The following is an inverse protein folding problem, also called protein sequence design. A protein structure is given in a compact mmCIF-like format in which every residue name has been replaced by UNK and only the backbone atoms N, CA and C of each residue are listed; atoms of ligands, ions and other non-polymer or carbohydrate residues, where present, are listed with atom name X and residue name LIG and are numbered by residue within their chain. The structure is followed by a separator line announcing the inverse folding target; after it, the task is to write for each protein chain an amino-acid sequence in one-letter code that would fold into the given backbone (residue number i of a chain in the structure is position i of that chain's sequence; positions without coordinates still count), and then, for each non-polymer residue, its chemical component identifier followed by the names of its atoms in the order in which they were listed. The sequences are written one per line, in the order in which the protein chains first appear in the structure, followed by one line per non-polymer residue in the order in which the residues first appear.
data_IF_139487697576
#
_entry.id   IF_139487697576
#
_cell.length_a   1.000
_cell.length_b   1.000
_cell.length_c   1.000
_cell.angle_alpha   90.00
_cell.angle_beta   90.00
_cell.angle_gamma   90.00
#
_symmetry.space_group_name_H-M   'P 1'
#
loop_
_entity.id
_entity.type
_entity.pdbx_description
1 polymer ?
#
# COMPACT_ATOMS: atom_id res chain seq x y z
N UNK A 1 97.22 -25.54 26.99
CA UNK A 1 95.88 -25.04 27.94
C UNK A 1 94.83 -24.72 27.01
N UNK A 2 93.72 -25.47 27.67
CA UNK A 2 92.05 -25.21 27.24
C UNK A 2 91.77 -24.32 26.09
N UNK A 3 91.20 -24.80 25.36
CA UNK A 3 89.37 -25.35 24.93
C UNK A 3 88.66 -24.34 24.21
N UNK A 4 88.21 -24.77 22.83
CA UNK A 4 86.70 -24.60 22.80
C UNK A 4 86.21 -23.12 22.62
N UNK A 5 85.31 -22.79 21.65
CA UNK A 5 84.08 -23.57 20.75
C UNK A 5 83.70 -22.59 20.00
N UNK A 6 82.78 -23.15 19.20
CA UNK A 6 82.02 -22.62 17.63
C UNK A 6 81.22 -21.39 17.90
N UNK A 7 80.85 -20.68 17.34
CA UNK A 7 79.40 -20.40 16.88
C UNK A 7 79.86 -19.62 15.33
N UNK A 8 79.63 -20.39 14.32
CA UNK A 8 77.64 -20.24 13.69
C UNK A 8 77.29 -18.95 12.76
N UNK A 9 77.46 -19.42 11.71
CA UNK A 9 76.81 -18.40 10.27
C UNK A 9 75.66 -17.84 10.78
N UNK A 10 75.38 -16.85 10.06
CA UNK A 10 73.98 -16.36 9.49
C UNK A 10 74.49 -15.21 8.45
N UNK A 11 73.32 -15.70 6.96
CA UNK A 11 73.09 -14.67 6.09
C UNK A 11 71.85 -14.04 6.31
N UNK A 12 71.49 -12.68 6.47
CA UNK A 12 70.55 -11.91 7.05
C UNK A 12 70.41 -11.19 4.94
N UNK A 13 69.24 -12.24 4.52
CA UNK A 13 68.80 -12.28 3.49
C UNK A 13 67.36 -10.73 3.56
N UNK A 14 67.57 -9.74 3.13
CA UNK A 14 66.56 -8.81 2.86
C UNK A 14 65.34 -9.28 2.32
N UNK A 15 64.52 -9.96 2.49
CA UNK A 15 63.12 -10.28 2.01
C UNK A 15 62.33 -8.86 2.12
N UNK A 16 62.09 -8.10 0.79
CA UNK A 16 61.40 -7.13 0.36
C UNK A 16 60.00 -7.79 0.29
N UNK A 17 59.47 -7.09 1.78
CA UNK A 17 57.37 -7.54 1.91
C UNK A 17 56.93 -6.72 0.76
N UNK A 18 56.44 -7.00 -0.40
CA UNK A 18 55.13 -6.10 -1.48
C UNK A 18 54.02 -6.45 -0.36
N UNK A 19 54.06 -5.36 0.46
CA UNK A 19 52.41 -5.26 1.12
C UNK A 19 50.87 -5.58 -0.18
N UNK A 20 50.82 -6.47 -0.55
CA UNK A 20 49.37 -6.59 -1.28
C UNK A 20 48.32 -5.81 -1.08
N UNK A 21 47.80 -5.01 -0.62
CA UNK A 21 46.68 -4.00 0.25
C UNK A 21 45.51 -5.28 -1.23
N UNK A 22 45.40 -6.14 -0.12
CA UNK A 22 43.86 -6.59 -1.09
C UNK A 22 42.65 -5.43 -0.09
N UNK A 23 42.14 -4.92 -1.31
CA UNK A 23 40.74 -4.66 -1.07
C UNK A 23 39.46 -5.30 -1.18
N UNK A 24 39.60 -5.76 0.22
CA UNK A 24 38.03 -6.31 0.26
C UNK A 24 36.83 -5.76 -0.42
N UNK A 25 36.33 -6.15 -1.49
CA UNK A 25 35.14 -5.62 -1.79
C UNK A 25 34.44 -5.29 -0.55
N UNK A 26 34.05 -3.98 -0.43
CA UNK A 26 33.04 -3.84 0.56
C UNK A 26 31.74 -4.29 0.28
N UNK A 27 31.39 -4.70 1.48
CA UNK A 27 29.76 -5.49 1.55
C UNK A 27 28.85 -4.44 1.37
N UNK A 28 28.70 -4.38 -0.13
CA UNK A 28 27.44 -3.43 -0.46
C UNK A 28 26.08 -3.64 0.69
N UNK A 29 26.22 -2.51 1.34
CA UNK A 29 24.76 -2.59 2.32
C UNK A 29 23.82 -2.86 1.24
N UNK A 30 23.09 -4.29 1.37
CA UNK A 30 21.97 -4.29 0.71
C UNK A 30 20.93 -3.54 0.76
N UNK A 31 20.56 -3.21 -0.34
CA UNK A 31 19.62 -1.83 -0.52
C UNK A 31 18.43 -2.64 -1.25
N UNK A 32 17.45 -2.38 -0.38
CA UNK A 32 15.98 -2.76 -0.75
C UNK A 32 15.74 -2.27 -2.31
N UNK A 33 16.42 -1.05 -2.39
CA UNK A 33 15.97 -0.94 -4.18
C UNK A 33 16.40 -1.81 -4.99
N UNK A 34 17.50 -1.92 -4.75
CA UNK A 34 18.75 -2.69 -5.72
C UNK A 34 18.33 -4.43 -5.99
N UNK A 35 17.06 -4.84 -4.85
CA UNK A 35 16.41 -5.80 -4.95
C UNK A 35 15.51 -5.61 -6.00
N UNK A 36 14.53 -4.77 -6.12
CA UNK A 36 13.28 -4.19 -6.97
C UNK A 36 14.09 -4.05 -8.13
N UNK A 37 15.14 -3.45 -8.56
CA UNK A 37 15.69 -3.09 -9.60
C UNK A 37 16.32 -4.83 -10.17
N UNK A 38 16.80 -5.78 -9.71
CA UNK A 38 16.99 -6.78 -9.76
C UNK A 38 15.77 -7.59 -10.40
N UNK A 39 14.64 -7.56 -9.36
CA UNK A 39 13.00 -8.14 -9.71
C UNK A 39 12.38 -8.03 -11.00
N UNK A 40 12.62 -6.13 -11.19
CA UNK A 40 12.08 -5.75 -12.60
C UNK A 40 12.56 -6.55 -13.80
N UNK A 41 14.22 -6.64 -13.59
CA UNK A 41 14.59 -7.39 -14.52
C UNK A 41 14.31 -9.13 -14.50
N UNK A 42 13.49 -9.57 -13.88
CA UNK A 42 13.71 -10.93 -13.79
C UNK A 42 14.70 -11.80 -13.20
N UNK A 43 15.88 -11.04 -12.31
CA UNK A 43 16.38 -11.42 -11.29
C UNK A 43 16.36 -11.55 -9.90
N UNK A 44 15.36 -12.47 -10.11
CA UNK A 44 14.77 -13.19 -8.91
C UNK A 44 16.04 -13.73 -8.11
N UNK A 45 16.41 -14.31 -7.90
CA UNK A 45 17.37 -15.14 -6.95
C UNK A 45 18.26 -13.72 -6.51
N UNK A 46 19.27 -12.83 -7.01
CA UNK A 46 19.41 -11.50 -6.83
C UNK A 46 18.59 -10.45 -5.83
N UNK A 47 17.34 -10.70 -6.12
CA UNK A 47 16.54 -9.82 -5.95
C UNK A 47 16.36 -10.50 -4.48
N UNK A 48 16.06 -11.75 -4.10
CA UNK A 48 15.91 -12.18 -2.86
C UNK A 48 17.25 -12.27 -1.84
N UNK A 49 18.41 -12.43 -2.57
CA UNK A 49 19.83 -12.27 -2.09
C UNK A 49 19.80 -10.47 -1.40
N UNK A 50 19.46 -9.71 -2.39
CA UNK A 50 19.41 -7.98 -1.96
C UNK A 50 18.27 -7.93 -0.52
N UNK A 51 17.66 -8.62 -0.39
CA UNK A 51 15.90 -8.43 0.86
C UNK A 51 15.99 -9.01 1.71
N UNK A 52 17.76 -10.38 1.98
CA UNK A 52 17.34 -11.23 2.71
C UNK A 52 18.16 -10.39 4.23
N UNK A 53 19.33 -9.44 3.70
CA UNK A 53 19.66 -8.68 4.97
C UNK A 53 18.63 -7.77 5.42
N UNK A 54 18.42 -6.51 4.48
CA UNK A 54 17.32 -5.58 5.25
C UNK A 54 15.87 -6.20 5.87
N UNK A 55 15.55 -7.02 5.43
CA UNK A 55 14.28 -7.86 5.99
C UNK A 55 14.59 -8.41 7.63
N UNK A 56 15.59 -8.84 7.84
CA UNK A 56 15.94 -9.67 9.01
C UNK A 56 16.54 -8.16 9.86
N UNK A 57 16.85 -7.36 9.38
CA UNK A 57 16.77 -6.06 9.90
C UNK A 57 16.02 -5.53 10.54
N UNK A 58 15.09 -5.76 9.87
CA UNK A 58 13.12 -5.41 10.52
C UNK A 58 12.86 -4.18 9.15
N UNK A 59 13.71 -4.38 8.15
CA UNK A 59 12.74 -3.33 6.85
C UNK A 59 11.59 -3.47 6.18
N UNK A 60 10.38 -3.39 6.44
CA UNK A 60 9.14 -3.25 6.06
C UNK A 60 8.40 -3.87 4.50
N UNK A 61 9.43 -3.12 3.77
CA UNK A 61 9.50 -2.92 2.40
C UNK A 61 10.30 -4.51 1.97
N UNK A 62 11.32 -4.78 2.66
CA UNK A 62 12.02 -5.80 2.18
C UNK A 62 11.26 -7.07 2.40
N UNK A 63 10.77 -7.18 4.03
CA UNK A 63 9.72 -7.87 4.61
C UNK A 63 8.65 -8.74 3.71
N UNK A 64 7.91 -7.33 3.05
CA UNK A 64 7.25 -7.50 2.17
C UNK A 64 7.26 -8.45 0.58
N UNK A 65 8.29 -7.44 0.21
CA UNK A 65 9.36 -7.62 -0.94
C UNK A 65 9.52 -9.69 -0.73
N UNK A 66 9.81 -10.16 0.50
CA UNK A 66 10.59 -11.45 0.59
C UNK A 66 9.13 -12.17 0.50
N UNK A 67 7.99 -12.00 1.38
CA UNK A 67 6.19 -12.13 1.10
C UNK A 67 6.20 -12.44 -0.13
N UNK A 68 6.10 -11.60 -0.89
CA UNK A 68 5.85 -11.79 -2.40
C UNK A 68 6.68 -12.83 -3.03
N UNK A 69 7.71 -13.11 -2.81
CA UNK A 69 9.04 -13.83 -3.57
C UNK A 69 8.51 -15.54 -3.00
N UNK A 70 8.16 -15.72 -1.97
CA UNK A 70 7.56 -16.57 -1.27
C UNK A 70 6.72 -17.20 -1.53
N UNK A 71 5.60 -16.10 -1.85
CA UNK A 71 4.09 -16.26 -2.03
C UNK A 71 3.90 -17.04 -3.41
N UNK A 72 4.97 -16.11 -4.56
CA UNK A 72 5.16 -16.46 -5.91
C UNK A 72 6.33 -17.66 -6.13
N UNK A 73 6.91 -18.01 -5.47
CA UNK A 73 8.11 -18.76 -5.98
C UNK A 73 8.95 -18.22 -6.82
N UNK A 74 9.17 -17.14 -6.54
CA UNK A 74 10.15 -16.34 -7.62
C UNK A 74 11.46 -16.59 -6.90
N UNK A 75 12.86 -16.87 -7.39
CA UNK A 75 14.26 -17.06 -6.56
C UNK A 75 14.20 -17.72 -5.52
N UNK A 76 12.86 -17.93 -4.78
CA UNK A 76 13.30 -19.43 -3.66
C UNK A 76 11.91 -20.24 -4.54
N UNK A 77 12.04 -21.19 -3.77
CA UNK A 77 10.96 -22.20 -3.24
C UNK A 77 10.03 -21.47 -3.33
N UNK A 78 8.25 -21.94 -3.68
CA UNK A 78 7.03 -21.39 -3.29
C UNK A 78 6.59 -21.83 -1.92
N UNK A 79 6.21 -21.34 -1.02
CA UNK A 79 5.68 -21.06 0.27
C UNK A 79 4.69 -20.09 0.67
N UNK A 80 4.03 -20.46 0.88
CA UNK A 80 2.69 -19.53 1.68
C UNK A 80 2.87 -18.99 3.07
N UNK A 81 3.29 -20.44 3.71
CA UNK A 81 3.22 -20.13 5.19
C UNK A 81 4.47 -19.48 5.76
N UNK A 82 5.52 -19.24 4.82
CA UNK A 82 6.78 -18.07 4.62
C UNK A 82 6.34 -16.88 4.61
N UNK A 83 5.64 -16.58 3.34
CA UNK A 83 4.88 -15.43 2.82
C UNK A 83 3.98 -14.84 3.71
N UNK A 84 2.93 -15.73 4.46
CA UNK A 84 2.35 -14.83 5.42
C UNK A 84 3.07 -14.46 6.52
N UNK A 85 3.98 -15.34 7.06
CA UNK A 85 4.99 -14.73 7.84
C UNK A 85 5.90 -13.48 7.73
N UNK A 86 6.33 -13.34 6.33
CA UNK A 86 6.51 -12.08 6.54
C UNK A 86 5.85 -10.71 5.90
N UNK A 87 4.67 -11.25 5.18
CA UNK A 87 3.01 -10.28 5.52
C UNK A 87 3.30 -9.82 6.58
N UNK A 88 2.95 -11.16 7.63
CA UNK A 88 2.39 -9.97 8.92
C UNK A 88 3.69 -9.81 9.40
N UNK A 89 4.61 -9.92 9.73
CA UNK A 89 5.72 -8.62 10.08
C UNK A 89 6.17 -7.45 9.31
N UNK A 90 5.90 -7.27 8.21
CA UNK A 90 5.44 -5.93 7.70
C UNK A 90 4.07 -5.17 8.22
N UNK A 91 3.42 -6.23 7.73
CA UNK A 91 1.99 -5.11 8.19
C UNK A 91 1.81 -4.81 9.80
N UNK A 92 2.64 -5.65 11.01
CA UNK A 92 2.64 -5.17 11.76
C UNK A 92 3.46 -3.67 12.19
N UNK A 93 4.23 -3.60 10.99
CA UNK A 93 4.97 -2.55 10.86
C UNK A 93 4.24 -0.79 10.08
N UNK A 94 2.94 -1.38 9.89
CA UNK A 94 2.07 -0.67 9.37
C UNK A 94 1.94 -0.60 7.52
N UNK A 95 2.84 -1.59 7.15
CA UNK A 95 2.77 -2.05 5.31
C UNK A 95 1.36 -2.37 4.89
N UNK A 96 1.10 -1.11 4.48
CA UNK A 96 -0.32 -1.31 3.73
C UNK A 96 -0.58 -2.62 2.89
N UNK A 97 0.30 -2.53 2.15
CA UNK A 97 0.31 -3.41 0.88
C UNK A 97 0.70 -4.72 1.61
N UNK A 98 1.39 -5.31 2.50
CA UNK A 98 1.23 -6.19 3.04
C UNK A 98 0.36 -6.72 4.04
N UNK A 99 -0.21 -6.10 4.54
CA UNK A 99 -1.89 -6.00 5.09
C UNK A 99 -2.56 -6.01 4.51
N UNK A 100 -2.88 -5.68 3.14
CA UNK A 100 -3.67 -5.86 1.86
C UNK A 100 -3.90 -7.68 1.65
N UNK A 101 -2.20 -8.11 1.75
CA UNK A 101 -1.75 -8.95 1.25
C UNK A 101 -2.05 -10.17 1.88
N UNK A 102 -1.82 -10.06 3.20
CA UNK A 102 -1.91 -10.73 3.66
C UNK A 102 -3.71 -11.10 4.66
N UNK A 103 -4.46 -10.24 4.42
CA UNK A 103 -6.00 -10.42 4.44
C UNK A 103 -7.12 -10.92 3.02
N UNK A 104 -6.25 -11.01 1.91
CA UNK A 104 -5.98 -12.01 0.69
C UNK A 104 -5.86 -13.21 1.11
N UNK A 105 -4.47 -13.39 1.23
CA UNK A 105 -4.00 -14.78 1.82
C UNK A 105 -4.66 -15.56 2.98
N UNK A 106 -4.87 -14.88 4.06
CA UNK A 106 -5.79 -15.41 4.87
C UNK A 106 -6.90 -16.04 4.47
N UNK A 107 -8.02 -15.05 3.52
CA UNK A 107 -9.49 -15.24 3.09
C UNK A 107 -9.02 -16.23 1.99
N UNK A 108 -7.98 -16.52 1.08
CA UNK A 108 -8.48 -17.55 -0.18
C UNK A 108 -7.80 -19.19 1.17
N UNK A 109 -6.66 -19.13 2.13
CA UNK A 109 -6.74 -20.38 3.17
C UNK A 109 -7.86 -20.17 4.20
N UNK A 110 -9.05 -20.35 3.95
CA UNK A 110 -10.38 -20.11 4.32
C UNK A 110 -10.73 -19.30 5.77
N UNK A 111 -9.58 -18.79 6.36
CA UNK A 111 -9.29 -18.09 7.78
C UNK A 111 -10.13 -16.72 7.75
N UNK A 112 -11.29 -16.87 7.12
CA UNK A 112 -12.47 -15.90 6.84
C UNK A 112 -12.37 -14.70 8.01
N UNK A 113 -12.11 -14.88 9.19
CA UNK A 113 -12.55 -14.20 10.28
C UNK A 113 -11.42 -13.42 10.30
N UNK A 114 -10.50 -14.21 10.49
CA UNK A 114 -8.75 -13.43 10.59
C UNK A 114 -8.78 -12.35 9.46
N UNK A 115 -9.76 -13.08 8.10
CA UNK A 115 -8.92 -12.08 7.20
C UNK A 115 -9.91 -10.76 6.95
N UNK A 116 -11.21 -10.56 7.88
CA UNK A 116 -12.16 -9.87 7.83
C UNK A 116 -11.53 -8.38 7.65
N UNK A 117 -10.93 -7.96 9.10
CA UNK A 117 -10.40 -6.73 9.48
C UNK A 117 -9.39 -6.04 8.44
N UNK A 118 -8.84 -6.84 7.79
CA UNK A 118 -7.88 -6.23 6.61
C UNK A 118 -8.72 -6.05 5.52
N UNK A 119 -9.77 -7.04 5.23
CA UNK A 119 -10.77 -6.99 3.98
C UNK A 119 -11.34 -5.54 3.98
N UNK A 120 -11.86 -5.06 5.27
CA UNK A 120 -12.62 -3.89 5.66
C UNK A 120 -11.80 -2.97 5.25
N UNK A 121 -10.58 -3.13 6.59
CA UNK A 121 -9.45 -1.44 6.14
C UNK A 121 -8.84 -1.44 4.31
N UNK A 122 -8.76 -2.85 3.58
CA UNK A 122 -9.05 -2.38 2.22
C UNK A 122 -9.62 -1.95 1.78
N UNK A 123 -10.72 -2.89 1.23
CA UNK A 123 -11.88 -1.88 0.97
C UNK A 123 -12.47 -0.46 1.10
N UNK A 124 -12.27 0.06 2.19
CA UNK A 124 -12.43 1.51 2.89
C UNK A 124 -11.40 2.41 2.45
N UNK A 125 -10.15 1.57 1.78
CA UNK A 125 -9.12 2.54 1.10
C UNK A 125 -9.22 2.07 -0.85
N UNK A 126 -10.40 1.49 -0.97
CA UNK A 126 -10.93 1.04 -2.25
C UNK A 126 -9.61 0.31 -2.77
N UNK A 127 -9.46 -0.43 -2.37
CA UNK A 127 -8.76 -2.05 -2.91
C UNK A 127 -9.81 -2.58 -3.53
N UNK A 128 -10.06 -3.45 -4.94
CA UNK A 128 -11.10 -3.64 -6.16
C UNK A 128 -11.20 -4.72 -5.74
N UNK A 129 -10.20 -5.54 -5.05
CA UNK A 129 -10.01 -7.00 -4.74
C UNK A 129 -11.37 -7.34 -3.31
N UNK A 130 -10.19 -6.61 -2.14
CA UNK A 130 -11.30 -6.41 -1.35
C UNK A 130 -12.49 -5.48 -1.00
N UNK A 131 -13.04 -4.89 -1.86
CA UNK A 131 -14.47 -4.03 -2.25
C UNK A 131 -15.25 -5.48 -2.73
N UNK A 132 -14.41 -6.12 -3.93
CA UNK A 132 -15.37 -7.49 -4.29
C UNK A 132 -15.47 -8.52 -3.31
N UNK A 133 -14.50 -8.99 -2.36
CA UNK A 133 -14.70 -9.29 -1.25
C UNK A 133 -15.53 -9.50 -0.30
N UNK A 134 -15.75 -8.20 0.36
CA UNK A 134 -16.52 -7.22 1.27
C UNK A 134 -17.89 -7.24 0.58
N UNK A 135 -18.39 -6.87 -0.84
CA UNK A 135 -19.51 -6.72 -1.41
C UNK A 135 -20.03 -8.18 -1.37
N UNK A 136 -19.39 -9.33 -1.76
CA UNK A 136 -19.86 -10.68 -1.93
C UNK A 136 -20.11 -10.96 -0.41
N UNK A 137 -19.90 -10.79 0.53
CA UNK A 137 -19.73 -10.74 2.35
C UNK A 137 -20.92 -10.11 2.73
N UNK A 138 -21.06 -8.84 1.58
CA UNK A 138 -22.54 -8.21 2.47
C UNK A 138 -24.06 -8.59 1.68
N UNK A 139 -23.72 -9.66 0.24
CA UNK A 139 -24.86 -9.90 -0.29
C UNK A 139 -25.60 -11.01 -0.07
N UNK A 140 -24.45 -12.18 1.05
CA UNK A 140 -24.41 -12.81 1.52
C UNK A 140 -24.92 -12.96 3.30
N UNK A 141 -24.97 -12.28 3.62
CA UNK A 141 -24.55 -12.15 5.17
C UNK A 141 -23.81 -13.01 5.68
N UNK A 142 -22.55 -13.17 5.03
CA UNK A 142 -21.51 -13.79 5.66
C UNK A 142 -20.09 -13.01 6.01
N UNK A 143 -20.54 -13.38 7.60
CA UNK A 143 -19.30 -12.56 9.01
C UNK A 143 -19.63 -10.84 8.86
N UNK A 144 -20.50 -10.30 7.66
CA UNK A 144 -21.12 -8.83 8.33
C UNK A 144 -22.53 -8.84 7.38
N UNK A 145 -23.07 -7.88 8.02
CA UNK A 145 -24.81 -7.74 8.27
C UNK A 145 -24.91 -7.92 6.65
N UNK A 146 -26.16 -8.53 6.19
CA UNK A 146 -26.45 -8.37 4.95
C UNK A 146 -27.09 -7.13 4.58
N UNK A 147 -26.26 -6.64 3.15
CA UNK A 147 -26.88 -5.39 3.03
C UNK A 147 -26.58 -5.52 1.29
N UNK A 148 -27.48 -5.24 0.18
CA UNK A 148 -27.67 -5.51 -0.86
C UNK A 148 -27.33 -4.06 -1.90
N UNK A 149 -27.81 -2.88 -1.11
CA UNK A 149 -27.51 -1.79 -1.53
C UNK A 149 -25.86 -1.56 -1.54
N UNK A 150 -24.96 -2.04 -0.21
CA UNK A 150 -23.78 -1.90 -0.18
C UNK A 150 -23.39 -2.64 -0.69
N UNK A 151 -23.50 -4.21 -1.24
CA UNK A 151 -23.18 -4.98 -1.66
C UNK A 151 -22.66 -4.86 -3.30
N UNK A 152 -24.09 -4.34 -3.59
CA UNK A 152 -24.01 -3.85 -4.95
C UNK A 152 -22.98 -2.52 -5.80
N UNK A 153 -23.25 -1.65 -4.38
CA UNK A 153 -22.32 -0.28 -4.89
C UNK A 153 -20.92 -0.84 -4.49
N UNK A 154 -20.17 -1.37 -3.70
CA UNK A 154 -18.92 -2.26 -3.86
C UNK A 154 -18.68 -2.92 -5.43
N UNK A 155 -19.32 -3.78 -5.13
CA UNK A 155 -19.00 -4.85 -6.76
C UNK A 155 -19.24 -3.83 -7.95
N UNK A 156 -19.94 -2.61 -7.73
CA UNK A 156 -19.84 -1.73 -9.11
C UNK A 156 -18.42 -1.24 -8.89
N UNK A 157 -18.24 -0.64 -7.81
CA UNK A 157 -16.50 0.08 -7.84
C UNK A 157 -15.87 -0.99 -8.16
N UNK A 158 -15.62 -2.44 -8.09
CA UNK A 158 -14.60 -2.96 -8.02
C UNK A 158 -14.49 -3.50 -9.75
N UNK A 159 -15.36 -3.62 -9.98
CA UNK A 159 -15.83 -3.52 -11.83
C UNK A 159 -15.42 -2.27 -12.37
N UNK A 160 -15.95 -1.38 -11.83
CA UNK A 160 -15.40 0.12 -12.78
C UNK A 160 -13.92 0.22 -12.38
N UNK A 161 -13.06 -0.10 -11.61
CA UNK A 161 -11.57 -0.59 -10.77
C UNK A 161 -10.97 -1.74 -12.05
N UNK A 162 -11.29 -2.69 -12.84
CA UNK A 162 -11.21 -3.27 -14.03
C UNK A 162 -10.99 -4.70 -13.43
N UNK A 163 -11.81 -4.92 -11.96
CA UNK A 163 -11.49 -6.12 -11.74
C UNK A 163 -12.97 -7.22 -12.51
N UNK A 164 -12.39 -7.95 -13.31
CA UNK A 164 -13.32 -8.60 -14.58
C UNK A 164 -14.61 -9.51 -14.12
N UNK A 165 -13.70 -9.71 -12.63
CA UNK A 165 -14.60 -10.95 -12.06
C UNK A 165 -16.32 -10.22 -11.02
N UNK A 166 -16.00 -9.09 -10.89
CA UNK A 166 -16.67 -8.27 -10.64
C UNK A 166 -17.78 -8.04 -11.84
N UNK A 167 -18.12 -8.07 -12.55
CA UNK A 167 -19.27 -7.97 -13.92
C UNK A 167 -20.19 -8.69 -13.69
N UNK A 168 -19.48 -9.99 -13.87
CA UNK A 168 -19.96 -11.11 -13.61
C UNK A 168 -20.86 -11.47 -11.99
N UNK A 169 -20.60 -10.79 -10.78
CA UNK A 169 -21.01 -10.89 -10.37
C UNK A 169 -22.16 -9.80 -9.48
N UNK A 170 -22.13 -8.57 -10.44
CA UNK A 170 -23.00 -7.79 -10.89
C UNK A 170 -24.61 -8.04 -11.39
N UNK A 171 -23.96 -8.87 -12.41
CA UNK A 171 -24.95 -9.74 -13.44
C UNK A 171 -25.72 -10.76 -12.85
N UNK A 172 -25.42 -11.51 -11.43
CA UNK A 172 -26.13 -12.61 -10.98
C UNK A 172 -26.67 -12.06 -9.86
N UNK A 173 -26.41 -10.76 -9.39
CA UNK A 173 -26.83 -9.93 -8.08
C UNK A 173 -28.08 -9.19 -8.81
N UNK A 174 -28.42 -8.88 -10.17
CA UNK A 174 -29.19 -8.59 -10.56
C UNK A 174 -30.60 -9.50 -10.62
N UNK A 175 -30.30 -10.45 -10.74
CA UNK A 175 -31.37 -11.44 -10.38
C UNK A 175 -32.01 -11.45 -9.17
N UNK A 176 -31.39 -11.15 -7.91
CA UNK A 176 -31.65 -11.31 -6.86
C UNK A 176 -32.03 -10.04 -6.00
N UNK A 177 -31.24 -8.70 -6.57
CA UNK A 177 -31.27 -7.34 -5.92
C UNK A 177 -32.39 -6.55 -6.57
N UNK A 178 -33.38 -5.95 -5.85
CA UNK A 178 -34.96 -5.39 -6.07
C UNK A 178 -34.39 -4.22 -6.73
N UNK A 179 -34.87 -3.49 -8.41
CA UNK A 179 -34.72 -2.50 -8.60
C UNK A 179 -34.58 -1.31 -7.79
N UNK A 180 -34.75 -0.78 -7.00
CA UNK A 180 -35.16 0.03 -5.66
C UNK A 180 -34.09 -0.15 -5.02
N UNK A 181 -33.03 -1.24 -4.92
CA UNK A 181 -32.17 -1.26 -3.80
C UNK A 181 -30.56 -0.74 -5.09
N UNK A 182 -31.18 -1.22 -6.39
CA UNK A 182 -29.87 -1.22 -6.91
C UNK A 182 -29.64 0.31 -7.44
N UNK A 183 -31.25 1.30 -7.53
CA UNK A 183 -30.64 2.40 -7.35
C UNK A 183 -30.17 3.11 -6.32
N UNK A 184 -30.34 2.85 -5.10
CA UNK A 184 -29.93 3.26 -4.31
C UNK A 184 -28.55 2.92 -4.52
N UNK A 185 -28.18 1.56 -4.80
CA UNK A 185 -26.49 1.27 -4.42
C UNK A 185 -26.07 2.43 -5.81
N UNK A 186 -26.56 2.70 -6.96
CA UNK A 186 -25.80 3.78 -7.62
C UNK A 186 -25.70 5.48 -7.23
N UNK A 187 -26.59 5.72 -5.72
CA UNK A 187 -25.92 6.64 -4.91
C UNK A 187 -24.81 6.30 -3.84
N UNK A 188 -25.23 5.17 -3.66
CA UNK A 188 -23.98 5.21 -2.38
C UNK A 188 -22.49 4.66 -3.31
N UNK A 189 -22.42 4.08 -4.29
CA UNK A 189 -21.08 4.15 -5.19
C UNK A 189 -20.03 5.01 -5.14
N UNK A 190 -20.52 6.20 -5.29
CA UNK A 190 -19.61 7.34 -5.58
C UNK A 190 -19.23 8.27 -4.18
N UNK A 191 -20.02 7.82 -3.13
CA UNK A 191 -19.87 8.25 -1.49
C UNK A 191 -18.52 7.33 -0.97
N UNK A 192 -19.25 6.05 -1.32
CA UNK A 192 -17.83 4.91 -0.87
C UNK A 192 -16.72 5.10 -1.83
N UNK A 193 -16.81 5.39 -2.93
CA UNK A 193 -15.90 6.60 -3.82
C UNK A 193 -14.74 7.49 -3.22
N UNK A 194 -15.89 8.44 -2.37
CA UNK A 194 -15.29 9.88 -1.58
C UNK A 194 -14.10 9.83 -0.35
N UNK A 195 -15.11 8.68 -0.14
CA UNK A 195 -14.34 8.28 1.39
C UNK A 195 -13.22 7.48 1.19
N UNK A 196 -13.26 6.29 0.39
CA UNK A 196 -11.91 5.43 -0.10
C UNK A 196 -10.77 6.85 -0.06
N UNK A 197 -11.31 7.97 -1.49
CA UNK A 197 -10.17 8.63 -2.16
C UNK A 197 -9.68 9.63 -0.99
N UNK A 198 -10.21 9.73 0.60
CA UNK A 198 -10.06 10.80 1.19
C UNK A 198 -9.42 10.15 2.66
N UNK A 199 -9.40 8.75 2.77
CA UNK A 199 -9.05 7.88 3.25
C UNK A 199 -7.34 7.77 3.00
N UNK A 200 -7.32 7.57 1.83
CA UNK A 200 -5.40 7.39 0.80
C UNK A 200 -4.99 8.70 1.09
N UNK A 201 -6.25 9.58 1.00
CA UNK A 201 -5.37 10.98 1.36
C UNK A 201 -4.86 11.23 1.99
N UNK A 202 -5.48 11.14 3.12
CA UNK A 202 -5.38 11.24 5.15
C UNK A 202 -3.78 10.30 5.57
N UNK A 203 -3.68 9.35 4.42
CA UNK A 203 -2.96 8.24 4.95
C UNK A 203 -1.82 8.96 4.74
N UNK A 204 -1.58 9.44 3.53
CA UNK A 204 -0.13 10.09 3.08
C UNK A 204 0.42 10.85 3.32
N UNK A 205 -0.79 12.15 4.03
CA UNK A 205 -1.05 13.35 4.71
C UNK A 205 0.37 12.84 6.03
N UNK A 206 -0.42 11.77 6.68
CA UNK A 206 -0.13 11.31 7.93
C UNK A 206 1.72 10.60 7.56
N UNK A 207 1.99 9.63 6.42
CA UNK A 207 3.36 9.90 6.41
C UNK A 207 4.26 10.69 6.32
N UNK A 208 3.78 11.62 5.66
CA UNK A 208 4.54 13.32 4.81
C UNK A 208 4.29 13.88 6.94
N UNK A 209 3.89 13.61 7.78
CA UNK A 209 4.04 14.38 9.07
C UNK A 209 4.30 13.51 9.75
N UNK A 210 4.96 12.14 9.91
CA UNK A 210 5.67 10.62 10.37
C UNK A 210 4.74 10.38 11.71
N UNK A 211 3.24 10.84 11.29
CA UNK A 211 2.62 10.03 12.48
C UNK A 211 1.42 8.92 11.25
N UNK A 212 2.22 7.76 11.22
CA UNK A 212 1.58 6.57 10.88
C UNK A 212 0.65 6.08 11.88
N UNK A 213 -0.43 5.96 11.64
CA UNK A 213 -1.86 4.85 12.39
C UNK A 213 -1.11 3.12 12.81
N UNK A 214 -0.90 2.52 13.58
CA UNK A 214 -0.87 1.65 13.68
C UNK A 214 -1.73 0.45 13.12
N UNK A 215 -1.59 -0.13 12.36
CA UNK A 215 -2.44 -1.21 11.86
C UNK A 215 -2.95 -2.38 12.39
N UNK A 216 -4.06 -2.88 12.75
CA UNK A 216 -4.53 -3.84 13.69
C UNK A 216 -3.47 -4.99 13.36
N UNK A 217 -2.36 -5.13 13.81
CA UNK A 217 -1.80 -6.36 13.85
C UNK A 217 -2.09 -7.30 15.38
N UNK A 218 -3.31 -8.24 15.28
CA UNK A 218 -2.95 -9.25 16.21
C UNK A 218 -1.86 -9.91 15.86
N UNK A 219 -0.77 -9.75 17.58
CA UNK A 219 0.12 -10.78 17.39
C UNK A 219 -0.32 -12.68 16.81
N UNK A 220 0.02 -12.97 15.69
CA UNK A 220 -0.02 -14.95 15.70
C UNK A 220 0.97 -15.36 16.80
N UNK A 221 0.08 -15.62 17.71
CA UNK A 221 0.51 -16.49 18.85
C UNK A 221 1.54 -17.60 18.18
N UNK A 222 2.52 -16.98 18.41
CA UNK A 222 3.56 -18.60 18.86
C UNK A 222 2.37 -19.56 19.60
N UNK A 223 2.89 -20.82 18.84
CA UNK A 223 1.84 -21.96 19.74
C UNK A 223 2.78 -22.29 21.12
N UNK A 224 2.20 -21.92 22.08
CA UNK A 224 2.67 -21.61 23.72
C UNK A 224 1.31 -22.13 24.24
N UNK A 225 1.38 -23.49 24.43
CA UNK A 225 0.48 -24.18 25.68
C UNK A 225 0.28 -23.00 26.89
N UNK A 226 -1.19 -22.77 27.01
CA UNK A 226 -1.59 -22.55 27.98
C UNK A 226 -2.37 -23.58 28.90
N UNK A 227 -2.21 -23.40 30.61
CA UNK A 227 -2.74 -24.73 31.48
C UNK A 227 -3.61 -23.88 31.69
N UNK A 228 -4.55 -24.86 31.69
CA UNK A 228 -6.21 -24.94 32.23
C UNK A 228 -6.38 -24.76 33.76
N UNK A 229 -7.43 -23.79 33.79
CA UNK A 229 -8.05 -23.41 35.11
C UNK A 229 -9.03 -24.39 35.51
N UNK A 230 -8.70 -25.14 36.80
CA UNK A 230 -9.86 -26.09 37.25
C UNK A 230 -10.88 -25.30 38.27
N UNK A 231 -11.95 -25.78 37.69
CA UNK A 231 -13.38 -25.22 37.58
C UNK A 231 -14.39 -26.41 37.81
N UNK A 232 -14.83 -27.02 38.83
CA UNK A 232 -15.70 -27.88 38.96
C UNK A 232 -16.96 -27.51 37.95
N UNK A 233 -17.65 -28.79 37.02
CA UNK A 233 -18.63 -29.31 36.28
C UNK A 233 -19.47 -29.52 36.85
N UNK A 234 -20.49 -28.32 36.28
CA UNK A 234 -22.16 -28.31 36.24
C UNK A 234 -22.72 -29.11 35.38
N UNK A 235 -23.58 -30.23 34.70
CA UNK A 235 -24.15 -29.99 33.35
C UNK A 235 -25.12 -29.06 33.36
N UNK A 236 -24.81 -28.23 32.42
CA UNK A 236 -25.56 -27.43 31.52
C UNK A 236 -25.85 -28.51 29.97
N UNK A 237 -27.08 -28.07 29.88
CA UNK A 237 -27.78 -28.83 28.39
C UNK A 237 -26.44 -28.91 27.32
N UNK A 238 -26.88 -29.84 26.60
CA UNK A 238 -26.21 -29.92 25.09
C UNK A 238 -25.98 -28.81 24.45
N UNK A 239 -25.15 -28.17 24.71
CA UNK A 239 -24.16 -26.73 23.76
C UNK A 239 -24.69 -27.15 22.38
N UNK A 240 -25.29 -26.62 21.28
CA UNK A 240 -25.75 -26.96 19.92
C UNK A 240 -24.61 -26.50 19.52
N UNK A 241 -23.67 -27.42 19.05
CA UNK A 241 -22.26 -27.99 17.93
C UNK A 241 -22.64 -26.18 17.30
N UNK A 242 -21.69 -25.24 16.85
CA UNK A 242 -22.07 -24.43 16.31
C UNK A 242 -21.42 -25.07 14.83
N UNK A 243 -22.89 -25.28 13.95
CA UNK A 243 -22.94 -25.97 12.60
C UNK A 243 -22.10 -25.22 11.97
N UNK A 244 -21.09 -25.49 11.06
CA UNK A 244 -20.23 -24.54 10.40
C UNK A 244 -21.46 -24.33 9.31
N UNK A 245 -21.42 -23.32 9.07
CA UNK A 245 -22.19 -21.80 8.19
C UNK A 245 -22.31 -22.71 6.90
N UNK A 246 -23.70 -22.98 6.61
CA UNK A 246 -23.86 -23.64 5.48
C UNK A 246 -23.32 -23.38 3.72
N UNK A 247 -22.05 -23.08 3.38
CA UNK A 247 -21.84 -22.35 2.76
C UNK A 247 -23.05 -21.99 1.54
N UNK A 248 -23.64 -21.03 0.93
CA UNK A 248 -24.83 -20.51 0.19
C UNK A 248 -24.27 -21.15 -0.95
N UNK A 249 -24.92 -22.22 -1.66
CA UNK A 249 -24.41 -22.64 -3.28
C UNK A 249 -24.85 -21.62 -4.35
N UNK A 250 -25.65 -20.48 -4.09
CA UNK A 250 -25.89 -19.30 -4.84
C UNK A 250 -24.74 -18.39 -5.05
N UNK A 251 -24.93 -18.03 -6.22
CA UNK A 251 -23.78 -17.08 -7.01
C UNK A 251 -24.42 -15.79 -6.64
N UNK A 252 -23.13 -15.03 -6.47
CA UNK A 252 -21.85 -15.22 -6.30
C UNK A 252 -21.69 -15.67 -4.79
N UNK A 253 -20.99 -16.97 -4.95
CA UNK A 253 -20.35 -17.73 -3.63
C UNK A 253 -18.99 -17.38 -3.08
N UNK A 254 -18.63 -17.31 -2.40
CA UNK A 254 -17.43 -17.48 -1.40
C UNK A 254 -15.94 -17.66 -2.36
N UNK A 255 -16.43 -19.39 -2.49
CA UNK A 255 -15.35 -19.78 -3.06
C UNK A 255 -14.90 -19.31 -5.00
N UNK A 256 -16.39 -18.83 -5.08
CA UNK A 256 -16.02 -18.39 -6.16
C UNK A 256 -15.27 -17.47 -6.06
N UNK A 257 -15.36 -16.38 -5.26
CA UNK A 257 -14.62 -15.18 -4.72
C UNK A 257 -13.27 -15.46 -4.36
N UNK A 258 -12.73 -16.63 -3.84
CA UNK A 258 -11.64 -16.82 -3.76
C UNK A 258 -10.79 -17.05 -4.84
N UNK A 259 -11.51 -18.05 -5.72
CA UNK A 259 -10.81 -18.70 -7.15
C UNK A 259 -10.33 -16.85 -7.76
N UNK A 260 -11.43 -16.42 -8.11
CA UNK A 260 -11.61 -15.18 -8.71
C UNK A 260 -10.22 -14.00 -8.38
N UNK A 261 -10.10 -14.12 -7.27
CA UNK A 261 -8.73 -13.32 -6.45
C UNK A 261 -7.62 -13.84 -6.99
N UNK A 262 -7.81 -15.35 -6.53
CA UNK A 262 -6.18 -16.02 -6.96
C UNK A 262 -5.85 -15.49 -8.29
N UNK A 263 -6.88 -15.60 -9.61
CA UNK A 263 -6.58 -15.40 -10.75
C UNK A 263 -6.33 -13.91 -10.90
N UNK A 264 -6.81 -13.20 -10.52
CA UNK A 264 -6.45 -11.78 -10.51
C UNK A 264 -5.45 -11.39 -10.00
N UNK A 265 -4.93 -11.67 -8.52
CA UNK A 265 -3.65 -11.17 -8.51
C UNK A 265 -2.36 -12.00 -9.05
N UNK A 266 -3.03 -12.85 -9.80
CA UNK A 266 -1.72 -13.24 -11.12
C UNK A 266 -1.92 -12.44 -12.59
N UNK A 267 -2.81 -12.34 -12.78
CA UNK A 267 -3.00 -11.41 -14.17
C UNK A 267 -2.57 -9.60 -13.72
N UNK A 268 -3.02 -9.17 -12.96
CA UNK A 268 -3.11 -7.85 -12.62
C UNK A 268 -1.64 -6.74 -12.74
N UNK A 269 -0.88 -7.77 -12.44
CA UNK A 269 0.49 -7.00 -12.32
C UNK A 269 0.98 -6.68 -11.20
N UNK A 270 0.35 -6.87 -9.73
CA UNK A 270 0.15 -6.03 -8.36
C UNK A 270 1.63 -6.65 -7.52
N UNK A 271 2.06 -7.76 -8.40
CA UNK A 271 2.79 -8.93 -8.01
C UNK A 271 4.66 -7.82 -8.27
N UNK A 272 4.69 -6.93 -8.80
CA UNK A 272 5.67 -5.95 -8.48
C UNK A 272 6.21 -5.14 -6.87
N UNK A 273 7.25 -5.38 -6.87
CA UNK A 273 7.67 -4.89 -5.66
C UNK A 273 8.00 -3.79 -5.69
N UNK A 274 8.16 -2.60 -7.45
CA UNK A 274 8.14 -1.33 -7.61
C UNK A 274 6.92 -0.79 -7.18
N UNK A 275 5.82 -0.90 -7.16
CA UNK A 275 4.43 -0.61 -6.88
C UNK A 275 4.45 -0.55 -5.60
N UNK A 276 5.22 -1.01 -4.23
CA UNK A 276 4.54 -1.03 -3.01
C UNK A 276 5.57 -0.44 -2.18
N UNK A 277 7.19 0.37 -2.54
CA UNK A 277 8.10 0.97 -1.38
C UNK A 277 7.60 2.60 -1.24
N UNK A 278 6.04 3.09 -1.55
CA UNK A 278 5.90 4.00 -1.00
C UNK A 278 5.91 4.79 0.38
N UNK A 279 5.64 4.01 1.40
CA UNK A 279 5.07 3.74 2.59
C UNK A 279 6.19 3.69 4.00
N UNK A 280 7.06 3.06 4.21
CA UNK A 280 7.72 3.14 5.39
C UNK A 280 9.40 3.62 5.30
N UNK A 281 10.40 4.22 4.26
CA UNK A 281 11.94 4.91 3.93
C UNK A 281 11.54 5.98 5.00
N UNK A 282 10.87 5.47 6.25
CA UNK A 282 11.43 6.74 7.36
C UNK A 282 11.03 6.24 8.88
N UNK A 283 11.93 5.26 9.24
CA UNK A 283 12.29 5.00 10.51
C UNK A 283 13.51 4.22 10.95
N UNK A 284 14.33 4.39 10.77
CA UNK A 284 15.58 4.07 11.15
C UNK A 284 16.60 5.27 11.26
N UNK A 285 16.69 5.88 12.78
CA UNK A 285 17.91 6.34 13.87
C UNK A 285 16.78 7.02 14.68
N UNK A 286 17.11 6.27 15.84
CA UNK A 286 16.71 7.15 16.99
C UNK A 286 17.77 7.11 17.42
N UNK A 287 18.01 8.56 18.11
CA UNK A 287 19.05 8.66 19.15
C UNK A 287 18.60 10.34 19.96
N UNK A 288 18.50 9.97 20.97
CA UNK A 288 17.46 11.08 22.05
C UNK A 288 18.91 12.46 22.05
N UNK A 289 17.84 13.66 21.59
CA UNK A 289 18.18 15.22 22.01
C UNK A 289 17.54 15.47 23.27
N UNK A 290 17.64 15.70 24.50
CA UNK A 290 17.18 16.41 25.50
C UNK A 290 16.73 18.11 25.24
N UNK A 291 15.66 18.14 24.70
CA UNK A 291 14.71 20.06 24.78
C UNK A 291 13.74 19.96 24.45
N UNK A 292 12.82 18.95 25.55
CA UNK A 292 11.31 19.28 24.78
C UNK A 292 10.74 20.63 25.88
N UNK A 293 10.83 21.98 25.08
CA UNK A 293 9.91 22.48 25.63
C UNK A 293 8.65 22.67 25.48
N UNK A 294 7.58 22.65 26.94
CA UNK A 294 6.38 22.38 26.78
C UNK A 294 5.60 23.57 26.81
N UNK A 295 4.37 23.69 26.35
CA UNK A 295 3.10 24.35 25.64
C UNK A 295 2.19 24.44 26.89
N UNK A 296 1.94 25.80 27.76
CA UNK A 296 1.41 26.36 28.74
C UNK A 296 -0.35 26.05 27.96
N UNK A 297 -1.44 25.47 28.83
CA UNK A 297 -2.59 25.22 28.61
C UNK A 297 -3.61 26.67 28.59
N UNK A 298 -4.33 26.66 27.07
CA UNK A 298 -4.99 27.99 27.09
C UNK A 298 -6.39 27.16 27.90
N UNK A 299 -7.24 28.85 28.28
CA UNK A 299 -8.32 28.71 29.12
C UNK A 299 -9.59 28.38 28.34
N UNK A 300 -10.97 28.09 28.96
CA UNK A 300 -12.05 27.81 28.12
C UNK A 300 -12.59 29.52 27.89
N UNK A 301 -13.30 29.69 26.87
CA UNK A 301 -13.95 30.92 26.25
C UNK A 301 -15.31 30.64 25.97
N UNK A 302 -15.81 31.02 26.88
CA UNK A 302 -17.65 30.88 27.28
C UNK A 302 -18.34 31.40 26.33
N UNK A 303 -19.61 30.66 25.50
CA UNK A 303 -20.74 31.07 24.94
C UNK A 303 -21.59 32.50 24.89
N UNK A 304 -21.54 33.08 24.04
CA UNK A 304 -22.25 33.95 23.37
C UNK A 304 -23.37 34.11 22.32
N UNK A 305 -24.65 34.35 22.14
CA UNK A 305 -25.81 34.12 21.35
C UNK A 305 -25.46 34.49 19.79
N UNK A 306 -26.28 34.18 18.89
CA UNK A 306 -26.68 34.22 17.55
C UNK A 306 -27.25 35.64 17.56
N UNK A 307 -27.10 36.34 16.42
CA UNK A 307 -27.84 37.12 16.05
C UNK A 307 -28.45 36.35 14.32
N UNK A 308 -29.61 37.35 14.42
CA UNK A 308 -30.75 36.74 13.10
C UNK A 308 -30.39 37.26 12.01
N UNK A 309 -30.72 36.60 11.03
CA UNK A 309 -30.25 36.82 9.55
C UNK A 309 -30.91 38.06 8.48
N UNK A 310 -30.13 39.18 7.79
CA UNK A 310 -30.72 40.06 7.08
C UNK A 310 -30.97 39.41 5.12
N UNK A 311 -31.69 39.66 4.46
CA UNK A 311 -32.11 39.66 3.35
C UNK A 311 -30.99 39.70 1.56
N UNK A 312 -31.24 38.74 1.34
CA UNK A 312 -30.55 38.04 0.08
C UNK A 312 -30.65 39.01 -0.75
N UNK A 313 -29.74 39.81 -1.94
CA UNK A 313 -29.52 40.22 -3.05
C UNK A 313 -29.46 39.52 -4.00
N UNK A 314 -30.03 39.35 -5.13
CA UNK A 314 -30.07 38.72 -6.11
C UNK A 314 -28.72 38.43 -7.35
N UNK A 315 -28.80 37.34 -7.67
CA UNK A 315 -27.16 37.10 -8.20
C UNK A 315 -27.92 37.76 -9.77
N UNK A 316 -27.20 38.65 -10.84
CA UNK A 316 -27.29 38.97 -11.75
C UNK A 316 -26.51 37.80 -12.85
N UNK A 317 -27.14 37.73 -13.87
CA UNK A 317 -26.52 36.31 -14.90
C UNK A 317 -25.14 36.77 -15.48
N UNK A 318 -24.47 35.64 -14.90
CA UNK A 318 -22.95 35.72 -15.76
C UNK A 318 -23.14 35.51 -17.02
N UNK A 319 -21.78 35.94 -17.90
CA UNK A 319 -22.04 35.42 -19.60
C UNK A 319 -21.50 33.85 -19.15
N UNK A 320 -22.42 33.40 -20.33
CA UNK A 320 -21.86 32.12 -20.81
C UNK A 320 -20.54 31.48 -20.94
N UNK A 321 -19.96 30.80 -20.35
CA UNK A 321 -18.46 30.91 -20.62
C UNK A 321 -18.27 30.04 -21.82
N UNK A 322 -17.58 30.78 -22.71
CA UNK A 322 -16.43 30.37 -24.12
C UNK A 322 -15.62 28.94 -23.45
N UNK A 323 -15.55 28.07 -24.85
CA UNK A 323 -14.73 26.86 -24.44
C UNK A 323 -13.26 27.50 -24.06
N UNK A 324 -12.74 27.53 -22.63
CA UNK A 324 -11.51 27.55 -22.58
C UNK A 324 -10.51 26.52 -23.36
N UNK A 325 -9.35 27.76 -23.83
CA UNK A 325 -8.97 26.82 -25.03
C UNK A 325 -7.89 26.33 -24.18
N UNK A 326 -7.54 24.73 -24.86
CA UNK A 326 -6.38 23.79 -23.93
C UNK A 326 -5.17 24.48 -23.61
N UNK A 327 -5.19 24.32 -21.80
CA UNK A 327 -4.24 24.30 -21.40
C UNK A 327 -2.82 24.01 -21.73
N UNK A 328 -1.94 24.08 -22.86
CA UNK A 328 -0.28 23.87 -23.19
C UNK A 328 0.80 24.15 -22.16
N UNK A 329 1.51 23.39 -20.99
CA UNK A 329 2.39 24.34 -20.27
C UNK A 329 3.50 24.95 -21.42
N UNK A 330 3.80 25.45 -20.98
CA UNK A 330 4.35 26.84 -21.72
C UNK A 330 5.47 27.39 -21.02
N UNK A 331 6.26 27.00 -19.57
CA UNK A 331 7.29 27.41 -18.81
C UNK A 331 6.92 28.28 -17.74
N UNK A 332 5.55 28.22 -17.12
CA UNK A 332 5.31 28.80 -16.03
C UNK A 332 5.78 28.39 -14.65
N UNK A 333 5.71 28.81 -13.20
CA UNK A 333 5.96 28.11 -12.52
C UNK A 333 5.33 27.25 -11.41
N UNK A 334 4.21 26.76 -11.90
CA UNK A 334 3.42 25.54 -11.35
C UNK A 334 3.96 24.21 -12.13
N UNK A 335 3.15 23.02 -11.23
CA UNK A 335 3.75 21.87 -11.46
C UNK A 335 2.80 21.11 -10.77
N UNK A 336 2.93 19.96 -11.61
CA UNK A 336 1.60 18.99 -11.31
C UNK A 336 2.57 17.44 -10.84
N UNK A 337 2.71 17.26 -9.58
CA UNK A 337 3.78 16.16 -9.07
C UNK A 337 2.67 15.14 -9.15
N UNK A 338 3.42 13.81 -10.50
CA UNK A 338 2.88 12.59 -10.38
C UNK A 338 3.27 11.50 -9.72
N UNK A 339 4.27 11.85 -8.70
CA UNK A 339 4.53 10.80 -7.83
C UNK A 339 6.06 10.95 -7.14
N UNK A 340 6.22 10.40 -5.78
CA UNK A 340 7.89 10.38 -5.11
C UNK A 340 8.13 9.32 -5.06
N UNK A 341 9.19 8.88 -5.80
CA UNK A 341 9.99 7.51 -5.85
C UNK A 341 11.35 7.20 -5.18
N UNK A 342 11.33 6.01 -4.28
CA UNK A 342 12.99 5.97 -3.82
C UNK A 342 13.63 5.94 -4.83
N UNK A 343 13.30 4.91 -6.46
CA UNK A 343 13.95 5.02 -7.28
C UNK A 343 13.97 5.58 -8.49
N UNK A 344 14.92 6.81 -9.27
CA UNK A 344 14.49 7.48 -10.25
C UNK A 344 14.10 6.89 -11.78
N UNK A 345 14.56 5.56 -11.64
CA UNK A 345 14.32 4.91 -12.64
C UNK A 345 12.59 4.75 -12.87
N UNK A 346 11.88 4.83 -11.61
CA UNK A 346 10.50 4.79 -11.25
C UNK A 346 10.00 5.74 -11.84
N UNK A 347 10.47 6.98 -11.36
CA UNK A 347 9.97 8.28 -11.95
C UNK A 347 10.40 8.49 -13.61
N UNK A 348 11.39 7.53 -14.01
CA UNK A 348 11.52 7.42 -15.52
C UNK A 348 10.02 7.09 -16.09
N UNK A 349 10.33 6.12 -15.45
CA UNK A 349 9.23 4.99 -16.26
C UNK A 349 7.58 5.36 -16.17
N UNK A 350 7.53 6.47 -15.16
CA UNK A 350 6.47 7.03 -14.82
C UNK A 350 5.98 8.09 -16.06
N UNK A 351 7.11 8.70 -15.88
CA UNK A 351 6.69 9.80 -17.00
C UNK A 351 6.81 9.71 -18.49
N UNK A 352 7.47 8.29 -19.02
CA UNK A 352 7.34 7.72 -20.11
C UNK A 352 6.01 7.10 -20.64
N UNK A 353 5.40 6.77 -19.81
CA UNK A 353 4.04 6.18 -20.11
C UNK A 353 3.09 7.08 -19.85
N UNK A 354 3.30 8.22 -19.29
CA UNK A 354 2.27 9.30 -19.42
C UNK A 354 2.67 10.73 -20.23
N UNK A 355 3.97 10.58 -20.54
CA UNK A 355 4.51 11.87 -21.46
C UNK A 355 3.70 12.46 -22.55
N UNK A 356 3.27 11.03 -23.49
CA UNK A 356 2.35 11.35 -24.44
C UNK A 356 0.89 11.51 -24.60
N UNK A 357 0.50 11.80 -23.30
CA UNK A 357 -0.97 11.86 -22.74
C UNK A 357 -1.09 13.80 -23.26
N UNK A 358 -2.51 13.71 -23.39
CA UNK A 358 -2.93 14.91 -23.81
C UNK A 358 -2.79 16.02 -22.85
N UNK A 359 -3.12 15.42 -21.76
CA UNK A 359 -3.10 15.99 -20.30
C UNK A 359 -1.56 16.57 -19.93
N UNK A 360 -0.56 16.19 -20.13
CA UNK A 360 0.73 16.92 -19.99
C UNK A 360 0.96 17.10 -21.46
N UNK A 361 0.60 17.43 -22.37
CA UNK A 361 0.87 18.51 -23.63
C UNK A 361 2.02 19.35 -23.39
N UNK A 362 2.75 19.24 -23.57
CA UNK A 362 3.69 20.59 -23.22
C UNK A 362 4.15 20.77 -22.11
N UNK A 363 4.50 19.71 -20.83
CA UNK A 363 4.47 19.78 -19.73
C UNK A 363 6.09 19.59 -19.52
N UNK A 364 6.74 20.08 -19.01
CA UNK A 364 8.40 19.42 -18.69
C UNK A 364 8.76 18.49 -17.55
N UNK A 365 9.40 17.84 -18.18
CA UNK A 365 10.28 16.68 -16.99
C UNK A 365 11.03 17.01 -15.88
N UNK A 366 10.55 17.50 -14.52
CA UNK A 366 11.47 17.84 -13.59
C UNK A 366 11.65 16.60 -12.75
N UNK A 367 12.61 16.23 -12.03
CA UNK A 367 13.12 15.37 -11.14
C UNK A 367 13.61 16.23 -10.39
N UNK A 368 13.05 16.11 -8.53
CA UNK A 368 13.36 17.24 -7.71
C UNK A 368 13.35 16.09 -6.91
N UNK A 369 14.85 16.31 -6.06
CA UNK A 369 15.21 15.47 -5.21
C UNK A 369 14.85 16.12 -4.00
N UNK A 370 14.29 15.20 -3.05
CA UNK A 370 13.18 15.33 -1.71
C UNK A 370 13.73 14.24 -0.71
N UNK A 371 14.68 14.72 -0.11
CA UNK A 371 15.34 13.85 1.02
C UNK A 371 15.73 12.17 0.74
N UNK A 372 15.16 11.09 0.63
CA UNK A 372 15.50 10.08 -0.18
C UNK A 372 14.78 9.77 -1.09
N UNK A 373 13.74 10.37 -1.94
CA UNK A 373 13.04 10.51 -2.38
C UNK A 373 12.97 11.34 -3.56
N UNK A 374 12.82 10.91 -4.99
CA UNK A 374 12.96 11.91 -6.21
C UNK A 374 11.47 12.04 -6.37
N UNK A 375 10.80 13.57 -6.51
CA UNK A 375 9.65 14.06 -6.97
C UNK A 375 9.59 13.72 -8.44
N UNK A 376 8.72 13.01 -9.27
CA UNK A 376 8.69 13.44 -10.59
C UNK A 376 7.38 14.27 -10.70
N UNK A 377 7.79 15.83 -11.00
CA UNK A 377 7.46 16.91 -11.45
C UNK A 377 6.40 16.61 -12.82
N UNK A 378 5.62 17.76 -13.35
CA UNK A 378 5.33 17.46 -14.58
C UNK A 378 5.22 19.52 -14.91
N UNK A 379 6.12 19.70 -15.40
CA UNK A 379 6.31 21.66 -15.15
C UNK A 379 5.82 22.12 -16.23
N UNK A 380 5.81 23.87 -16.46
CA UNK A 380 5.68 24.61 -16.95
C UNK A 380 4.07 25.00 -17.30
N UNK A 381 3.46 25.06 -15.96
CA UNK A 381 2.12 25.47 -15.92
C UNK A 381 1.77 26.96 -16.03
N UNK A 382 1.66 27.59 -16.66
CA UNK A 382 1.45 29.35 -16.36
C UNK A 382 0.60 29.60 -14.96
N UNK A 383 -0.49 29.09 -14.63
CA UNK A 383 -1.26 29.24 -13.27
C UNK A 383 -1.31 27.92 -12.68
N UNK A 384 -1.68 28.31 -11.93
CA UNK A 384 -2.23 26.90 -10.42
C UNK A 384 -3.90 26.53 -10.81
N UNK A 385 -4.61 27.22 -11.67
CA UNK A 385 -5.67 26.79 -12.57
C UNK A 385 -5.48 25.46 -13.70
N UNK A 386 -3.93 25.48 -14.38
CA UNK A 386 -3.66 25.34 -15.43
C UNK A 386 -3.49 23.57 -14.91
N UNK A 387 -2.29 24.34 -13.60
CA UNK A 387 -1.58 22.64 -13.34
C UNK A 387 -3.05 22.05 -12.53
N UNK A 388 -3.59 22.72 -11.68
CA UNK A 388 -5.21 22.14 -11.20
C UNK A 388 -5.94 21.41 -12.42
N UNK A 389 -6.28 21.77 -13.81
CA UNK A 389 -6.99 21.19 -14.38
C UNK A 389 -6.48 20.04 -15.53
N UNK A 390 -5.22 20.19 -15.41
CA UNK A 390 -4.02 19.12 -15.83
C UNK A 390 -4.26 17.50 -14.97
N UNK A 391 -4.48 18.04 -13.69
CA UNK A 391 -4.12 17.27 -12.59
C UNK A 391 -5.35 16.42 -12.26
N UNK A 392 -6.40 17.25 -12.89
CA UNK A 392 -7.91 16.62 -12.49
C UNK A 392 -8.17 15.68 -14.05
N UNK A 393 -7.62 16.11 -14.75
CA UNK A 393 -7.81 15.46 -16.16
C UNK A 393 -6.73 14.00 -16.27
N UNK A 394 -5.73 14.06 -15.12
CA UNK A 394 -5.12 12.91 -15.20
C UNK A 394 -5.58 11.76 -13.83
N UNK A 395 -6.10 12.84 -12.86
CA UNK A 395 -7.41 11.63 -11.92
C UNK A 395 -8.21 11.23 -13.02
N UNK A 396 -9.14 11.64 -13.73
CA UNK A 396 -10.12 10.97 -14.56
C UNK A 396 -9.60 9.58 -15.11
N UNK A 397 -8.47 9.63 -15.69
CA UNK A 397 -7.50 8.78 -16.08
C UNK A 397 -7.08 7.64 -15.48
N UNK A 398 -7.49 7.33 -13.85
CA UNK A 398 -6.47 6.83 -12.85
C UNK A 398 -5.04 7.01 -12.53
N UNK A 399 -4.71 8.36 -12.80
CA UNK A 399 -3.52 9.20 -12.30
C UNK A 399 -3.48 9.71 -10.98
N UNK A 400 -2.77 9.48 -9.98
CA UNK A 400 -2.92 10.29 -8.90
C UNK A 400 -1.55 11.32 -9.23
N UNK A 401 -2.26 12.65 -8.71
CA UNK A 401 -1.28 13.73 -8.52
C UNK A 401 -1.52 15.05 -8.01
N UNK A 402 -0.64 15.64 -7.75
CA UNK A 402 -0.72 16.92 -6.48
C UNK A 402 -0.58 18.18 -7.13
N UNK A 403 -0.88 19.36 -7.00
CA UNK A 403 -0.55 20.35 -7.84
C UNK A 403 0.76 21.39 -6.57
N UNK A 404 1.68 21.66 -7.35
CA UNK A 404 2.75 22.68 -6.76
C UNK A 404 3.19 23.76 -7.49
N UNK A 405 3.76 24.54 -6.50
CA UNK A 405 4.72 25.74 -7.27
C UNK A 405 6.31 25.47 -7.60
#
# INVERSE_FOLDING_TARGET
MRSTTRKARYSGLKLVLAGALLAAPGLALADVNAGVAAWERGDYATAVAEWRGPAGEGDADAQFNLGQAYRLGRGVEQNTRQAEVYYAKAAAQGHVKAADNLGLLLFQNGRREEAMPYVLDAAGRGDPRAQYLLGIAHFNGDLVERDWVRAYALLTLANAAGLPQAANAVQQMDTHIPLDQREAAQALAPQLKREADARRASRLAAVDLGTGPAMPARPVSDAGAMPAPAGTITPARPARVPQPVVETRVAPSVTAAQSAIAEASRVTGTESPADAGATFARRSTSTPDPGRVEPQPTTPVVARAAPQPEPRSEPRPAPRPEPAASTRAGGGPWKVQLGAFAVDGNAERLWARLKDRAELAGATRVLEPSGRVTKLLAGGYASRSDAQNACNALKRSGQDCLVTR
#
